data_IF_674067685087
#
_entry.id   IF_674067685087
#
_cell.length_a   1.000
_cell.length_b   1.000
_cell.length_c   1.000
_cell.angle_alpha   90.00
_cell.angle_beta   90.00
_cell.angle_gamma   90.00
#
_symmetry.space_group_name_H-M   'P 1'
#
loop_
_entity.id
_entity.type
_entity.pdbx_description
1 polymer ?
#
# COMPACT_ATOMS: atom_id res chain seq x y z
N UNK A 1 -6.44 19.32 2.11
CA UNK A 1 -6.61 20.78 2.51
C UNK A 1 -7.40 21.27 1.95
N UNK A 2 -8.81 21.54 1.55
CA UNK A 2 -9.08 22.47 0.57
C UNK A 2 -8.46 24.13 0.91
N UNK A 3 -8.58 24.94 -0.22
CA UNK A 3 -8.37 26.12 -0.24
C UNK A 3 -9.98 27.19 0.38
N UNK A 4 -9.43 28.25 0.44
CA UNK A 4 -10.75 29.07 0.78
C UNK A 4 -11.86 28.87 -0.48
N UNK A 5 -11.71 28.45 -1.50
CA UNK A 5 -12.50 28.40 -3.14
C UNK A 5 -12.56 26.99 -2.90
N UNK A 6 -12.49 26.05 -1.91
CA UNK A 6 -12.78 24.76 -2.30
C UNK A 6 -12.05 24.06 -3.50
N UNK A 7 -11.21 24.31 -3.95
CA UNK A 7 -9.90 23.78 -4.60
C UNK A 7 -8.74 22.71 -4.08
N UNK A 8 -8.70 21.60 -4.37
CA UNK A 8 -7.72 20.60 -3.39
C UNK A 8 -6.73 21.27 -3.58
N UNK A 9 -5.89 21.98 -2.19
CA UNK A 9 -4.71 21.97 -2.51
C UNK A 9 -3.55 20.97 -2.92
N UNK A 10 -3.29 20.27 -4.01
CA UNK A 10 -2.41 19.44 -4.32
C UNK A 10 -1.00 19.51 -2.72
N UNK A 11 -1.05 18.38 -2.23
CA UNK A 11 -0.04 17.93 -0.94
C UNK A 11 0.97 17.53 -2.16
N UNK A 12 2.05 18.40 -2.10
CA UNK A 12 3.41 18.40 -2.86
C UNK A 12 4.16 17.30 -2.54
N UNK A 13 3.88 16.35 -3.81
CA UNK A 13 4.91 15.28 -4.02
C UNK A 13 5.98 15.41 -2.83
N UNK A 14 6.68 14.80 -1.84
CA UNK A 14 7.65 14.80 -1.89
C UNK A 14 8.87 14.78 -3.07
N UNK A 15 9.02 15.61 -3.83
CA UNK A 15 10.12 15.45 -4.61
C UNK A 15 11.45 15.28 -4.20
N UNK A 16 12.68 14.28 -4.80
CA UNK A 16 13.32 13.63 -4.49
C UNK A 16 14.68 14.03 -3.86
N UNK A 17 14.40 15.44 -3.91
CA UNK A 17 14.99 16.53 -3.15
C UNK A 17 14.94 16.64 -2.00
N UNK A 18 13.58 16.65 -1.16
CA UNK A 18 13.38 16.34 0.09
C UNK A 18 13.59 15.44 0.84
N UNK A 19 13.64 13.97 0.41
CA UNK A 19 14.85 13.23 0.93
C UNK A 19 15.71 12.91 1.04
N UNK A 20 16.70 13.78 0.47
CA UNK A 20 18.18 14.30 0.97
C UNK A 20 18.39 15.31 2.10
N UNK A 21 17.30 15.92 2.66
CA UNK A 21 17.33 16.71 3.68
C UNK A 21 16.95 16.64 4.81
N UNK A 22 17.55 14.57 5.57
CA UNK A 22 17.30 14.19 6.45
C UNK A 22 16.40 14.98 7.53
N UNK A 23 15.32 15.22 7.22
CA UNK A 23 14.20 15.91 8.02
C UNK A 23 13.29 14.79 8.41
N UNK A 24 13.38 13.46 7.69
CA UNK A 24 12.78 12.63 8.07
C UNK A 24 13.15 10.66 8.32
N UNK A 25 13.54 11.20 9.85
CA UNK A 25 14.54 9.78 10.07
C UNK A 25 14.13 8.47 9.93
N UNK A 26 12.76 8.07 10.00
CA UNK A 26 12.14 7.20 9.84
C UNK A 26 10.10 7.00 9.29
N UNK A 27 9.93 5.86 8.83
CA UNK A 27 8.47 6.31 8.32
C UNK A 27 7.59 6.48 9.32
N UNK A 28 7.69 6.48 10.71
CA UNK A 28 6.71 6.42 11.53
C UNK A 28 6.75 7.92 11.52
N UNK A 29 7.60 8.99 11.60
CA UNK A 29 7.79 10.47 11.45
C UNK A 29 6.66 10.83 10.30
N UNK A 30 6.83 10.07 9.03
CA UNK A 30 6.12 10.70 7.90
C UNK A 30 4.44 10.10 8.05
N UNK A 31 4.35 8.95 8.36
CA UNK A 31 2.67 8.55 8.92
C UNK A 31 2.15 8.89 10.19
N UNK A 32 3.04 9.41 10.98
CA UNK A 32 2.21 9.91 12.45
C UNK A 32 1.32 11.48 12.17
N UNK A 33 1.78 12.15 11.15
CA UNK A 33 0.88 13.55 10.16
C UNK A 33 -0.70 12.72 9.85
N UNK A 34 -0.66 11.71 9.35
CA UNK A 34 -1.81 11.18 8.16
C UNK A 34 -2.21 10.45 9.45
N UNK A 35 -1.71 9.86 11.03
CA UNK A 35 -2.41 9.09 11.38
C UNK A 35 -3.19 9.68 12.58
N UNK A 36 -2.91 11.17 12.93
CA UNK A 36 -3.69 12.34 14.05
C UNK A 36 -5.27 12.87 13.31
N UNK A 37 -5.08 13.05 11.93
CA UNK A 37 -5.65 13.52 11.92
C UNK A 37 -7.77 12.89 11.83
N UNK A 38 -7.37 11.21 12.00
CA UNK A 38 -8.63 10.70 12.56
C UNK A 38 -8.87 10.28 14.37
N UNK A 39 -8.28 11.41 14.74
CA UNK A 39 -8.33 10.98 15.99
C UNK A 39 -8.87 12.22 16.56
N UNK A 40 -9.04 13.40 15.85
CA UNK A 40 -9.77 14.68 16.02
C UNK A 40 -11.22 15.00 16.10
N UNK A 41 -11.66 13.96 14.74
CA UNK A 41 -13.00 13.73 14.22
C UNK A 41 -13.66 12.77 15.47
N UNK A 42 -13.10 11.67 16.26
CA UNK A 42 -13.92 10.89 17.28
C UNK A 42 -13.66 11.72 17.82
N UNK A 43 -13.42 12.97 18.83
CA UNK A 43 -12.90 13.56 20.16
C UNK A 43 -14.50 14.48 20.16
N UNK A 44 -15.10 15.20 18.79
CA UNK A 44 -16.42 15.81 19.12
C UNK A 44 -17.60 15.06 19.11
N UNK A 45 -17.40 13.54 19.11
CA UNK A 45 -19.39 12.94 19.53
C UNK A 45 -19.24 12.46 21.09
N UNK A 46 -18.18 12.52 22.00
CA UNK A 46 -18.65 11.81 22.78
C UNK A 46 -17.97 12.80 24.34
N UNK A 47 -18.55 14.15 23.93
CA UNK A 47 -18.85 14.87 25.24
C UNK A 47 -20.37 14.89 25.13
N UNK A 48 -21.11 13.88 25.87
CA UNK A 48 -22.78 14.39 27.11
C UNK A 48 -21.94 12.33 27.57
N UNK A 49 -21.70 12.13 28.89
CA UNK A 49 -21.98 11.80 29.73
C UNK A 49 -21.08 11.74 31.12
N UNK A 50 -21.59 11.87 31.97
CA UNK A 50 -20.80 11.93 33.46
C UNK A 50 -20.35 10.66 33.80
N UNK A 51 -19.22 10.48 34.89
CA UNK A 51 -19.29 10.25 36.32
C UNK A 51 -19.15 9.02 36.58
N UNK A 52 -18.11 7.60 36.53
CA UNK A 52 -17.70 7.71 37.89
C UNK A 52 -16.44 6.22 38.04
N UNK A 53 -15.71 6.47 38.84
CA UNK A 53 -14.64 4.78 38.92
C UNK A 53 -13.89 4.81 38.26
N UNK A 54 -12.12 5.37 39.43
CA UNK A 54 -11.37 4.80 39.17
C UNK A 54 -11.17 3.46 39.45
N UNK A 55 -10.84 2.29 38.35
CA UNK A 55 -10.01 1.24 39.16
C UNK A 55 -8.91 1.20 38.09
N UNK A 56 -7.83 1.03 38.25
CA UNK A 56 -6.55 0.52 38.41
C UNK A 56 -6.34 -0.74 37.85
N UNK A 57 -6.03 -0.62 36.56
CA UNK A 57 -5.62 -2.06 35.81
C UNK A 57 -5.19 -1.38 34.95
N UNK A 58 -3.29 -2.17 34.71
CA UNK A 58 -2.46 -2.13 33.97
C UNK A 58 -3.21 -2.45 32.31
N UNK A 59 -3.80 -1.35 31.82
CA UNK A 59 -4.19 -1.41 30.28
C UNK A 59 -3.07 -1.33 29.65
N UNK A 60 -2.44 -2.68 29.02
CA UNK A 60 -1.36 -2.14 27.64
C UNK A 60 -2.30 -2.55 26.89
N UNK A 61 -2.76 -0.76 26.27
CA UNK A 61 -2.75 -0.54 25.27
C UNK A 61 -3.08 -1.64 24.06
N UNK A 62 -3.58 -2.46 23.60
CA UNK A 62 -3.31 -3.66 22.27
C UNK A 62 -3.37 -2.65 20.97
N UNK A 63 -2.08 -2.58 20.88
CA UNK A 63 -1.37 -1.62 19.67
C UNK A 63 -2.52 -2.61 18.41
N UNK A 64 -3.31 -1.39 17.54
CA UNK A 64 -3.64 -1.29 16.58
C UNK A 64 -2.93 -2.12 15.08
N UNK A 65 -3.25 -3.30 14.75
CA UNK A 65 -2.73 -4.13 13.95
C UNK A 65 -3.38 -3.88 12.48
N UNK A 66 -3.11 -3.36 11.55
CA UNK A 66 -3.05 -3.20 9.90
C UNK A 66 -2.59 -4.19 9.29
N UNK A 67 -3.54 -5.34 8.48
CA UNK A 67 -2.68 -6.76 7.71
C UNK A 67 -2.92 -5.69 6.33
N UNK A 68 -1.67 -6.07 6.09
CA UNK A 68 -1.85 -5.84 3.94
C UNK A 68 -1.20 -6.71 3.28
N UNK A 69 -1.52 -7.49 2.29
CA UNK A 69 -1.16 -8.58 1.48
C UNK A 69 -0.69 -7.67 0.30
N UNK A 70 0.74 -8.07 0.11
CA UNK A 70 1.52 -7.50 -0.85
C UNK A 70 2.24 -8.82 -2.10
N UNK A 71 2.11 -8.58 -2.97
CA UNK A 71 2.25 -9.91 -3.86
C UNK A 71 3.81 -9.24 -5.17
N UNK A 72 5.15 -9.95 -5.06
CA UNK A 72 5.77 -10.04 -5.98
C UNK A 72 5.46 -10.40 -7.23
N UNK A 73 6.05 -10.01 -8.56
CA UNK A 73 5.75 -10.53 -9.82
C UNK A 73 7.23 -9.89 -10.51
N UNK A 74 7.56 -10.61 -11.65
CA UNK A 74 8.51 -10.67 -12.34
C UNK A 74 9.15 -12.19 -13.07
N UNK A 75 9.89 -11.95 -13.81
CA UNK A 75 10.32 -12.91 -14.40
C UNK A 75 11.40 -14.25 -13.80
N UNK A 76 11.90 -15.21 -13.86
CA UNK A 76 13.10 -15.65 -13.70
C UNK A 76 13.99 -15.30 -13.25
N UNK A 77 14.92 -15.68 -12.02
CA UNK A 77 16.36 -15.43 -11.41
C UNK A 77 16.15 -13.53 -11.61
N UNK A 78 15.03 -12.55 -11.43
CA UNK A 78 15.47 -11.15 -11.09
C UNK A 78 15.51 -11.23 -9.74
N UNK A 79 15.78 -12.03 -8.95
CA UNK A 79 15.81 -11.91 -7.73
C UNK A 79 14.68 -11.48 -6.57
N UNK A 80 13.58 -11.98 -6.67
CA UNK A 80 12.56 -11.67 -6.27
C UNK A 80 12.63 -12.22 -4.65
N UNK A 81 13.04 -13.38 -4.37
CA UNK A 81 13.46 -14.14 -3.01
C UNK A 81 14.41 -13.68 -2.49
N UNK A 82 15.57 -12.97 -3.28
CA UNK A 82 16.27 -12.29 -2.73
C UNK A 82 16.11 -10.68 -1.72
N UNK A 83 15.13 -10.21 -3.11
CA UNK A 83 14.57 -8.52 -2.22
C UNK A 83 14.11 -9.45 -1.01
N UNK A 84 13.15 -10.55 -1.00
CA UNK A 84 12.09 -10.76 0.50
C UNK A 84 13.04 -10.83 1.39
N UNK A 85 13.82 -11.87 1.20
CA UNK A 85 14.87 -12.35 2.06
C UNK A 85 15.93 -11.21 2.55
N UNK A 86 16.03 -10.14 2.08
CA UNK A 86 16.72 -8.71 2.37
C UNK A 86 15.92 -7.98 2.88
N UNK A 87 14.84 -7.86 2.55
CA UNK A 87 14.24 -6.80 3.22
C UNK A 87 13.46 -7.37 5.15
N UNK A 88 13.52 -9.22 4.61
CA UNK A 88 12.64 -9.32 5.67
C UNK A 88 13.73 -9.87 6.96
N UNK A 89 14.44 -10.01 6.56
CA UNK A 89 15.85 -11.07 7.30
C UNK A 89 17.08 -10.63 7.45
N UNK A 90 17.17 -8.97 6.26
CA UNK A 90 17.99 -8.66 6.66
C UNK A 90 19.89 -9.65 5.68
N UNK A 91 19.51 -10.84 4.87
CA UNK A 91 20.51 -11.55 4.28
C UNK A 91 19.97 -11.52 2.92
N UNK A 92 21.52 -11.68 2.31
CA UNK A 92 21.21 -12.18 0.90
C UNK A 92 22.39 -13.42 0.68
N UNK A 93 21.79 -14.35 -0.25
CA UNK A 93 22.50 -15.72 -0.35
C UNK A 93 22.28 -15.45 -2.11
N UNK A 94 23.98 -15.28 -2.93
CA UNK A 94 24.23 -15.40 -3.93
C UNK A 94 23.24 -16.53 -4.91
N UNK A 95 23.72 -17.80 -4.14
CA UNK A 95 22.90 -18.74 -4.96
C UNK A 95 21.94 -19.33 -3.51
N UNK A 96 20.83 -19.42 -3.90
CA UNK A 96 19.46 -20.00 -2.86
C UNK A 96 20.18 -21.44 -3.08
N UNK A 97 20.46 -21.80 -1.75
CA UNK A 97 20.57 -23.23 -1.31
C UNK A 97 19.03 -23.43 -1.23
N UNK A 98 18.93 -25.51 -1.76
CA UNK A 98 17.53 -25.72 -2.13
C UNK A 98 16.81 -25.09 -1.04
N UNK A 99 15.21 -25.03 -2.03
CA UNK A 99 13.67 -24.23 -0.72
C UNK A 99 14.29 -24.45 0.89
N UNK A 100 14.48 -23.41 1.45
CA UNK A 100 14.42 -24.28 2.78
C UNK A 100 12.93 -24.81 3.63
N UNK A 101 13.25 -26.00 4.09
CA UNK A 101 11.81 -27.07 4.35
C UNK A 101 11.00 -26.28 4.78
N UNK A 102 10.61 -25.00 4.84
CA UNK A 102 9.55 -23.86 5.19
C UNK A 102 9.12 -23.85 3.73
N UNK A 103 8.27 -24.83 3.02
CA UNK A 103 7.51 -24.46 1.93
C UNK A 103 6.68 -23.09 2.11
N UNK A 104 6.68 -22.39 2.65
CA UNK A 104 6.19 -21.07 2.55
C UNK A 104 6.61 -19.93 1.80
N UNK A 105 5.42 -19.79 0.24
CA UNK A 105 5.47 -18.75 -0.27
C UNK A 105 4.78 -17.64 0.60
N UNK A 106 5.23 -17.51 1.78
CA UNK A 106 4.79 -16.23 2.65
C UNK A 106 5.51 -15.68 3.40
N UNK A 107 5.81 -14.57 3.81
CA UNK A 107 6.98 -14.13 4.58
C UNK A 107 6.08 -13.04 5.66
N UNK A 108 6.35 -12.30 6.60
CA UNK A 108 5.61 -11.69 7.42
C UNK A 108 6.73 -10.34 8.21
N UNK A 109 6.10 -9.36 7.93
CA UNK A 109 6.79 -8.24 8.26
C UNK A 109 6.29 -7.36 9.21
N UNK A 110 6.47 -6.96 10.30
CA UNK A 110 6.08 -6.17 11.17
C UNK A 110 6.67 -4.60 10.91
N UNK A 111 6.11 -4.22 10.52
CA UNK A 111 6.41 -2.16 10.77
C UNK A 111 5.55 -1.36 12.07
N UNK A 112 6.56 -1.13 12.65
CA UNK A 112 5.85 -0.38 13.61
C UNK A 112 5.59 1.10 13.74
N UNK A 113 4.26 2.17 13.56
CA UNK A 113 4.33 3.21 12.77
C UNK A 113 4.55 4.25 13.95
N UNK A 114 4.25 3.55 15.11
CA UNK A 114 3.96 4.63 16.28
C UNK A 114 3.19 3.29 17.65
N UNK A 115 3.80 4.38 18.64
CA UNK A 115 3.03 3.46 20.13
C UNK A 115 1.41 2.88 20.23
N UNK A 116 0.92 2.98 19.23
CA UNK A 116 -0.56 2.75 19.34
C UNK A 116 -0.61 1.65 18.04
N UNK A 117 0.26 1.91 16.42
CA UNK A 117 -0.23 1.12 15.88
C UNK A 117 1.05 0.85 14.96
N UNK A 118 0.72 -0.40 14.25
CA UNK A 118 1.60 -1.11 13.62
C UNK A 118 1.23 -1.82 12.26
N UNK A 119 1.75 -2.08 11.06
CA UNK A 119 1.39 -3.07 9.84
C UNK A 119 2.11 -3.84 10.14
N UNK A 120 1.46 -4.90 9.52
CA UNK A 120 1.54 -6.49 9.30
C UNK A 120 1.97 -6.60 7.84
N UNK A 121 2.90 -6.22 7.02
CA UNK A 121 3.02 -7.18 5.48
C UNK A 121 3.20 -8.05 5.47
N UNK A 122 2.22 -9.02 5.05
CA UNK A 122 2.17 -10.26 4.36
C UNK A 122 2.41 -10.36 3.01
N UNK A 123 3.97 -10.51 2.82
CA UNK A 123 5.14 -10.39 1.33
C UNK A 123 4.57 -11.87 0.98
N UNK A 124 4.22 -12.18 -0.61
CA UNK A 124 3.86 -13.58 -0.99
C UNK A 124 5.15 -13.27 -2.24
N UNK A 125 6.19 -14.73 -2.11
CA UNK A 125 6.95 -14.65 -3.13
C UNK A 125 6.60 -15.51 -4.33
N UNK A 126 6.48 -15.29 -5.65
CA UNK A 126 5.29 -16.04 -6.64
C UNK A 126 6.31 -16.51 -7.82
N UNK A 127 7.52 -17.06 -6.59
CA UNK A 127 9.23 -17.35 -7.51
C UNK A 127 8.28 -19.10 -7.73
N UNK A 128 7.79 -20.39 -6.96
CA UNK A 128 7.56 -21.04 -7.23
C UNK A 128 6.30 -21.78 -8.24
N UNK A 129 5.54 -20.69 -8.54
CA UNK A 129 3.75 -20.66 -8.81
C UNK A 129 4.48 -20.29 -10.19
N UNK A 130 5.05 -19.97 -10.66
CA UNK A 130 5.51 -19.59 -12.20
C UNK A 130 6.13 -21.03 -13.04
N UNK A 131 6.90 -21.47 -12.24
CA UNK A 131 7.28 -23.02 -13.14
C UNK A 131 5.97 -23.97 -12.72
N UNK A 132 4.73 -23.81 -12.12
CA UNK A 132 3.84 -24.46 -12.75
C UNK A 132 2.70 -23.83 -13.63
N UNK A 133 3.58 -22.70 -14.65
CA UNK A 133 2.64 -22.27 -15.78
C UNK A 133 1.94 -20.65 -15.78
N UNK A 134 1.16 -20.72 -14.68
CA UNK A 134 0.45 -19.55 -14.54
C UNK A 134 0.72 -18.72 -12.96
N UNK A 135 0.81 -18.07 -12.38
CA UNK A 135 0.56 -17.44 -11.23
C UNK A 135 -1.11 -18.02 -10.94
N UNK A 136 -1.44 -18.12 -9.78
CA UNK A 136 -3.35 -18.61 -9.45
C UNK A 136 -3.83 -17.58 -9.14
N UNK A 137 -5.17 -17.45 -9.17
CA UNK A 137 -6.15 -15.93 -9.08
C UNK A 137 -6.02 -15.70 -7.69
N UNK A 138 -5.47 -16.38 -6.91
CA UNK A 138 -5.78 -16.61 -4.92
C UNK A 138 -4.30 -15.73 -4.67
N UNK A 139 -3.26 -15.49 -5.41
CA UNK A 139 -1.77 -14.08 -5.10
C UNK A 139 -2.70 -13.08 -5.18
N UNK A 140 -3.44 -12.58 -6.50
CA UNK A 140 -4.09 -11.70 -6.89
C UNK A 140 -5.06 -11.18 -5.74
N UNK A 141 -6.38 -12.04 -5.43
CA UNK A 141 -7.08 -11.68 -4.58
C UNK A 141 -6.87 -11.35 -3.23
N UNK A 142 -7.20 -9.80 -2.78
CA UNK A 142 -7.08 -9.34 -1.32
C UNK A 142 -5.74 -9.28 -1.47
N UNK A 143 -5.08 -8.46 -2.49
CA UNK A 143 -4.18 -8.28 -2.32
C UNK A 143 -3.83 -6.35 -2.18
N UNK A 144 -3.23 -5.72 -1.85
CA UNK A 144 -3.18 -4.42 -1.20
C UNK A 144 -1.94 -3.47 -1.90
N UNK A 145 -0.86 -4.37 -2.31
CA UNK A 145 0.31 -4.09 -3.20
C UNK A 145 0.75 -5.17 -4.12
N UNK A 146 1.00 -4.57 -5.32
CA UNK A 146 2.00 -5.26 -6.47
C UNK A 146 3.56 -4.75 -6.79
N UNK A 147 4.38 -5.64 -6.54
CA UNK A 147 5.89 -5.42 -6.74
C UNK A 147 6.24 -5.96 -8.06
N UNK A 148 6.42 -5.30 -8.91
CA UNK A 148 7.05 -5.67 -10.36
C UNK A 148 8.47 -5.48 -10.42
N UNK A 149 9.12 -6.73 -10.36
CA UNK A 149 10.93 -6.96 -10.43
C UNK A 149 11.26 -7.10 -11.61
N UNK A 150 12.12 -6.25 -11.63
CA UNK A 150 13.03 -6.40 -13.22
C UNK A 150 14.56 -6.44 -13.05
N UNK A 151 15.34 -6.79 -13.99
CA UNK A 151 17.05 -6.44 -13.57
C UNK A 151 17.57 -5.73 -14.83
N UNK A 152 18.29 -5.14 -13.92
CA UNK A 152 19.10 -3.87 -14.96
C UNK A 152 20.19 -4.67 -16.28
N UNK A 153 20.38 -6.19 -15.97
CA UNK A 153 20.96 -6.59 -16.99
C UNK A 153 19.85 -7.63 -18.30
N UNK A 154 18.82 -7.63 -17.60
CA UNK A 154 17.93 -8.59 -18.29
C UNK A 154 17.24 -7.80 -18.64
N UNK A 155 17.20 -7.03 -20.33
CA UNK A 155 16.06 -6.07 -21.14
C UNK A 155 14.74 -7.22 -21.18
N UNK A 156 14.58 -8.46 -21.37
CA UNK A 156 13.55 -9.10 -21.33
C UNK A 156 12.52 -9.11 -20.27
N UNK A 157 13.30 -9.13 -19.08
CA UNK A 157 12.54 -9.30 -18.12
C UNK A 157 12.04 -7.58 -17.99
N UNK A 158 12.57 -6.31 -18.19
CA UNK A 158 12.01 -4.96 -18.56
C UNK A 158 10.70 -5.08 -19.54
N UNK A 159 10.98 -5.80 -20.76
CA UNK A 159 9.81 -6.18 -22.01
C UNK A 159 8.88 -6.34 -21.17
N UNK A 160 8.53 -7.50 -20.13
CA UNK A 160 7.84 -8.23 -19.42
C UNK A 160 7.05 -6.91 -18.66
N UNK A 161 7.29 -5.80 -17.97
CA UNK A 161 6.41 -5.34 -17.09
C UNK A 161 5.37 -4.88 -17.66
N UNK A 162 4.78 -4.59 -18.85
CA UNK A 162 3.57 -4.03 -19.48
C UNK A 162 2.74 -5.18 -19.31
N UNK A 163 3.80 -6.77 -19.39
CA UNK A 163 2.58 -8.20 -19.18
C UNK A 163 2.31 -8.44 -17.62
N UNK A 164 2.98 -8.16 -16.95
CA UNK A 164 2.60 -7.93 -15.82
C UNK A 164 1.61 -7.12 -15.38
N UNK A 165 2.00 -5.76 -15.37
CA UNK A 165 0.66 -4.78 -14.53
C UNK A 165 -0.87 -5.00 -15.48
N UNK A 166 -0.67 -5.68 -17.06
CA UNK A 166 -1.67 -6.24 -17.51
C UNK A 166 -2.48 -7.42 -16.80
N UNK A 167 -1.37 -7.96 -16.66
CA UNK A 167 -2.08 -9.41 -15.48
C UNK A 167 -2.77 -9.11 -14.31
N UNK A 168 -1.79 -7.72 -13.00
CA UNK A 168 -2.09 -7.41 -12.13
C UNK A 168 -3.54 -6.25 -12.56
N UNK A 169 -3.87 -5.62 -13.72
CA UNK A 169 -5.15 -4.78 -13.89
C UNK A 169 -6.61 -6.16 -13.70
N UNK A 170 -6.05 -7.60 -14.16
CA UNK A 170 -7.50 -7.93 -14.74
C UNK A 170 -7.81 -9.09 -13.94
N UNK A 171 -6.73 -9.72 -12.54
CA UNK A 171 -7.11 -9.91 -11.57
C UNK A 171 -6.88 -9.70 -10.38
N UNK A 172 -6.71 -8.40 -9.80
CA UNK A 172 -6.56 -7.94 -8.78
C UNK A 172 -7.68 -6.94 -8.46
N UNK A 173 -7.72 -6.14 -6.96
CA UNK A 173 -8.43 -5.41 -6.62
C UNK A 173 -7.83 -3.62 -7.48
N UNK A 174 -8.75 -3.18 -8.32
CA UNK A 174 -8.77 -2.19 -8.99
C UNK A 174 -7.76 -0.69 -8.21
N UNK A 175 -7.79 -0.77 -6.19
CA UNK A 175 -7.40 0.24 -5.78
C UNK A 175 -5.57 -0.81 -5.72
N UNK A 176 -5.40 -1.48 -6.11
CA UNK A 176 -3.76 -2.19 -6.01
C UNK A 176 -2.56 -0.94 -6.10
N UNK A 177 -1.99 -1.19 -4.89
CA UNK A 177 -0.78 -0.35 -5.13
C UNK A 177 0.26 -0.98 -6.31
N UNK A 178 0.94 0.16 -7.20
CA UNK A 178 2.06 -0.89 -7.91
C UNK A 178 3.36 -0.06 -7.59
N UNK A 179 3.91 -0.90 -7.72
CA UNK A 179 5.87 -0.52 -7.38
C UNK A 179 6.70 -1.09 -8.53
N UNK A 180 7.35 -0.92 -9.25
CA UNK A 180 8.40 -1.14 -9.82
C UNK A 180 10.16 -0.98 -9.33
N UNK A 181 10.74 -2.12 -9.33
CA UNK A 181 11.72 -2.38 -9.05
C UNK A 181 12.84 -2.84 -9.53
N UNK A 182 13.69 -1.90 -10.40
CA UNK A 182 14.69 -2.34 -11.17
C UNK A 182 16.00 -3.01 -9.93
N UNK A 183 16.32 -4.27 -10.25
CA UNK A 183 16.78 -4.81 -9.15
C UNK A 183 18.35 -5.43 -9.65
N UNK A 184 19.15 -5.22 -8.75
CA UNK A 184 21.16 -5.64 -9.34
C UNK A 184 21.60 -4.54 -9.67
N UNK A 185 21.03 -3.08 -8.78
CA UNK A 185 21.31 -1.84 -9.02
C UNK A 185 22.88 -1.47 -8.46
N UNK A 186 23.61 -2.80 -7.87
CA UNK A 186 24.88 -2.86 -7.85
C UNK A 186 26.13 -3.18 -9.19
N UNK A 187 25.60 -3.91 -9.82
CA UNK A 187 26.15 -3.90 -11.50
C UNK A 187 26.14 -2.49 -12.07
N UNK A 188 27.22 -1.73 -12.15
CA UNK A 188 27.54 -0.63 -13.01
C UNK A 188 27.95 -1.46 -14.27
N UNK A 189 28.31 -2.38 -14.82
CA UNK A 189 28.75 -2.90 -16.17
C UNK A 189 27.75 -3.66 -16.43
N UNK A 190 27.38 -3.91 -17.83
CA UNK A 190 26.30 -4.94 -18.02
C UNK A 190 24.43 -4.43 -18.04
N UNK A 191 24.67 -3.25 -17.88
CA UNK A 191 23.12 -2.64 -17.69
C UNK A 191 22.81 -2.99 -19.37
N UNK A 192 21.49 -3.29 -19.42
CA UNK A 192 20.69 -3.27 -21.21
C UNK A 192 19.56 -2.29 -20.69
N UNK A 193 19.20 -2.13 -19.19
CA UNK A 193 18.21 -1.15 -19.34
C UNK A 193 18.23 -0.11 -19.04
N UNK A 194 17.68 0.87 -19.09
CA UNK A 194 17.58 2.58 -18.78
C UNK A 194 17.22 2.99 -17.75
N UNK A 195 17.05 3.18 -16.41
CA UNK A 195 16.39 3.56 -15.23
C UNK A 195 15.55 4.49 -15.56
N UNK A 196 15.31 6.00 -16.87
CA UNK A 196 14.77 6.94 -16.90
C UNK A 196 13.13 6.12 -17.83
N UNK A 197 13.55 5.53 -18.60
CA UNK A 197 12.95 4.61 -19.56
C UNK A 197 11.92 3.53 -18.60
N UNK A 198 12.55 3.34 -17.22
CA UNK A 198 11.72 2.24 -16.45
C UNK A 198 10.75 3.34 -15.71
N UNK A 199 11.39 4.42 -15.32
CA UNK A 199 9.94 5.59 -14.86
C UNK A 199 8.96 5.88 -15.36
N UNK A 200 9.46 6.02 -16.62
CA UNK A 200 8.49 6.81 -17.77
C UNK A 200 7.19 5.33 -17.88
N UNK A 201 7.79 4.15 -18.23
CA UNK A 201 6.85 3.44 -18.24
C UNK A 201 6.12 2.73 -16.93
N UNK A 202 6.58 3.47 -15.48
CA UNK A 202 6.22 3.15 -14.16
C UNK A 202 4.88 4.42 -14.44
N UNK A 203 4.84 5.41 -15.46
CA UNK A 203 4.31 6.69 -14.89
C UNK A 203 3.78 7.14 -13.58
N UNK A 204 2.68 7.25 -12.93
CA UNK A 204 2.14 7.31 -11.50
C UNK A 204 2.66 6.46 -10.47
N UNK A 205 3.11 5.09 -11.01
CA UNK A 205 3.31 3.94 -10.39
C UNK A 205 4.45 4.42 -9.48
N UNK A 206 5.12 3.49 -8.36
CA UNK A 206 6.29 3.93 -7.74
C UNK A 206 7.52 3.27 -8.86
N UNK A 207 8.88 3.56 -8.74
CA UNK A 207 9.61 3.19 -9.31
C UNK A 207 10.96 3.65 -8.50
N UNK A 208 11.61 2.43 -8.17
CA UNK A 208 12.93 2.09 -7.42
C UNK A 208 14.00 1.27 -7.82
N UNK A 209 15.40 2.08 -7.96
CA UNK A 209 16.29 1.03 -8.16
C UNK A 209 16.87 0.87 -6.68
N UNK A 210 16.97 -0.73 -6.99
CA UNK A 210 17.31 -1.07 -5.70
C UNK A 210 18.52 -2.55 -5.77
N UNK A 211 19.25 -2.46 -4.90
CA UNK A 211 20.00 -3.74 -4.74
C UNK A 211 19.74 -4.67 -3.88
N UNK A 212 18.89 -6.29 -4.03
CA UNK A 212 18.96 -7.17 -2.84
C UNK A 212 20.30 -7.10 -2.04
N UNK A 213 21.41 -7.31 -2.90
CA UNK A 213 22.74 -7.65 -2.61
C UNK A 213 23.58 -6.47 -1.57
N UNK A 214 23.28 -5.56 -1.89
CA UNK A 214 23.74 -4.01 -0.89
C UNK A 214 22.93 -3.72 -0.02
N UNK A 215 21.65 -4.38 -0.44
CA UNK A 215 20.32 -3.66 0.54
C UNK A 215 20.31 -2.45 -0.17
N UNK A 216 20.70 -1.80 -0.79
CA UNK A 216 19.88 -0.37 -1.18
C UNK A 216 18.98 -0.61 -1.42
N UNK A 217 17.90 0.97 -1.13
CA UNK A 217 16.78 1.42 -1.71
C UNK A 217 15.65 0.12 -1.41
N UNK A 218 16.18 -0.96 -0.78
CA UNK A 218 15.25 -2.35 -0.59
C UNK A 218 14.21 -1.81 0.76
N UNK A 219 14.63 -1.20 1.74
CA UNK A 219 13.34 -0.97 2.59
C UNK A 219 12.97 -0.02 1.67
N UNK A 220 13.47 1.18 1.55
CA UNK A 220 12.40 2.52 1.46
C UNK A 220 11.46 2.10 0.16
N UNK A 221 11.69 1.08 -0.81
CA UNK A 221 10.58 0.75 -1.60
C UNK A 221 9.49 0.35 -0.90
N UNK A 222 9.89 -0.38 0.02
CA UNK A 222 8.92 -0.83 0.59
C UNK A 222 8.06 -0.03 1.68
N UNK A 223 8.54 0.76 2.55
CA UNK A 223 7.91 2.06 3.16
C UNK A 223 7.18 3.18 2.07
N UNK A 224 7.27 3.18 1.31
CA UNK A 224 6.88 4.15 0.17
C UNK A 224 6.03 3.63 -0.25
N UNK A 225 5.97 2.03 -0.86
CA UNK A 225 4.55 1.14 -0.72
C UNK A 225 3.64 1.48 -0.10
N UNK A 226 3.96 0.75 1.36
CA UNK A 226 3.26 0.79 2.50
C UNK A 226 3.12 2.14 3.17
N UNK A 227 3.06 3.26 2.89
CA UNK A 227 2.00 4.15 2.76
C UNK A 227 1.61 4.52 1.81
N UNK A 228 1.67 4.50 1.31
CA UNK A 228 0.75 4.56 -0.67
C UNK A 228 -0.44 4.04 -0.38
N UNK A 229 -0.30 2.54 0.27
CA UNK A 229 -1.07 1.53 0.25
C UNK A 229 -2.06 2.25 1.85
N UNK A 230 -1.93 2.41 2.73
CA UNK A 230 -2.43 3.45 3.77
C UNK A 230 -3.30 4.28 3.37
N UNK A 231 -2.38 5.52 2.43
CA UNK A 231 -3.35 6.64 1.83
C UNK A 231 -4.35 6.57 1.16
N UNK A 232 -4.29 5.23 0.08
CA UNK A 232 -5.39 4.56 -0.90
C UNK A 232 -6.18 3.79 0.29
N UNK A 233 -5.89 3.47 1.21
CA UNK A 233 -7.32 2.74 2.14
C UNK A 233 -7.92 3.83 3.11
N UNK A 234 -7.23 4.67 3.27
CA UNK A 234 -8.13 5.95 4.04
C UNK A 234 -8.75 6.72 2.81
N UNK A 235 -8.48 6.65 1.49
CA UNK A 235 -9.54 7.60 1.02
C UNK A 235 -10.79 6.78 0.44
N UNK A 236 -10.46 5.54 0.17
CA UNK A 236 -11.34 4.80 -0.06
C UNK A 236 -12.56 4.90 0.74
N UNK A 237 -11.79 4.48 2.28
CA UNK A 237 -12.93 4.57 3.49
C UNK A 237 -13.55 5.54 3.30
N UNK A 238 -13.13 6.97 2.89
CA UNK A 238 -13.24 8.53 2.52
C UNK A 238 -14.77 8.43 1.60
N UNK A 239 -14.76 7.64 0.81
CA UNK A 239 -15.44 7.96 -0.45
C UNK A 239 -16.76 6.98 -0.29
N UNK A 240 -16.55 5.64 0.53
CA UNK A 240 -17.44 4.86 1.04
C UNK A 240 -18.55 5.58 2.08
N UNK A 241 -17.64 6.36 2.74
CA UNK A 241 -18.94 7.02 4.06
C UNK A 241 -19.51 7.99 3.47
N UNK A 242 -18.87 8.91 2.41
CA UNK A 242 -19.88 10.19 1.88
C UNK A 242 -20.64 9.50 0.72
N UNK A 243 -20.69 7.83 -0.05
CA UNK A 243 -21.74 7.50 -0.91
C UNK A 243 -22.83 6.97 0.38
N UNK A 244 -22.41 6.58 1.48
CA UNK A 244 -23.58 6.02 2.60
C UNK A 244 -24.30 7.11 2.95
N UNK A 245 -23.69 8.36 3.42
CA UNK A 245 -24.53 9.59 3.97
C UNK A 245 -25.18 10.52 2.86
N UNK A 246 -24.78 9.99 1.49
CA UNK A 246 -25.49 10.97 0.65
C UNK A 246 -26.71 9.55 0.49
N UNK A 247 -26.91 8.33 0.54
CA UNK A 247 -27.57 7.91 0.30
C UNK A 247 -29.02 8.15 1.72
N UNK A 248 -28.61 8.19 2.56
CA UNK A 248 -29.89 8.07 3.33
C UNK A 248 -30.43 9.87 3.94
N UNK A 249 -29.81 10.63 3.39
CA UNK A 249 -30.51 11.70 2.56
C UNK A 249 -31.51 11.55 1.62
N UNK A 250 -31.54 11.42 1.02
CA UNK A 250 -31.95 10.72 -0.55
C UNK A 250 -33.28 10.08 -0.04
N UNK A 251 -33.37 9.24 1.28
CA UNK A 251 -34.14 8.20 1.85
C UNK A 251 -35.27 8.95 2.67
N UNK A 252 -34.65 9.90 3.21
CA UNK A 252 -35.21 11.11 3.87
C UNK A 252 -36.27 11.65 3.21
N UNK A 253 -35.74 12.89 2.14
CA UNK A 253 -36.62 13.06 1.27
C UNK A 253 -37.89 12.32 0.39
N UNK A 254 -37.81 11.56 0.47
CA UNK A 254 -38.75 10.54 -0.52
C UNK A 254 -40.10 9.93 0.54
N UNK A 255 -40.11 9.67 2.03
CA UNK A 255 -40.68 9.81 3.01
C UNK A 255 -41.58 11.18 3.19
N UNK A 256 -40.64 12.26 3.39
CA UNK A 256 -41.86 13.61 3.38
C UNK A 256 -42.21 14.39 2.22
N UNK A 257 -41.77 13.76 0.88
CA UNK A 257 -42.69 14.62 -0.36
C UNK A 257 -43.89 13.45 -0.70
N UNK A 258 -43.91 11.96 -0.23
CA UNK A 258 -45.04 11.42 0.00
C UNK A 258 -46.44 11.60 1.28
N UNK A 259 -45.73 12.53 1.99
CA UNK A 259 -47.14 12.63 3.06
C UNK A 259 -47.36 14.35 2.32
N UNK A 260 -47.19 15.08 1.83
CA UNK A 260 -47.26 16.52 1.26
C UNK A 260 -48.50 16.45 0.35
N UNK A 261 -47.98 15.04 -0.23
CA UNK A 261 -48.72 15.08 -1.78
C UNK A 261 -50.18 14.36 -1.60
N UNK A 262 -50.58 13.80 -0.43
CA UNK A 262 -51.85 13.01 0.02
C UNK A 262 -52.90 13.87 0.65
N UNK A 263 -52.62 15.48 0.53
CA UNK A 263 -53.56 16.55 1.55
C UNK A 263 -53.89 17.21 -0.04
N UNK A 264 -53.50 17.40 -0.96
CA UNK A 264 -54.29 18.31 -1.92
C UNK A 264 -55.34 17.92 -2.72
N UNK A 265 -55.51 16.65 -2.58
CA UNK A 265 -56.84 15.77 -3.19
C UNK A 265 -58.15 15.44 -2.49
N UNK A 266 -58.30 16.63 -1.91
CA UNK A 266 -59.75 16.39 -1.68
C UNK A 266 -59.89 18.54 -1.46
N UNK A 267 -60.81 18.50 -2.50
CA UNK A 267 -61.80 19.56 -2.94
C UNK A 267 -62.05 19.94 -4.46
N UNK A 268 -63.33 19.61 -4.60
CA UNK A 268 -63.67 19.72 -5.42
C UNK A 268 -64.48 18.46 -6.56
#
# INVERSE_FOLDING_TARGET
MFDENGNYKEIETIKEGDLNNNRFTNIGDILHDYIDEDNEEHKKEKTNMTNTKVDNKNNSKKKKINKFKVILLGESSVGKTSIINRYVFNKFEPSPSLPNETNSDKSIKIIDIDDKSSVELSIYDTTNEKKMGKITRNYYKDAHGAIIVFDFENKESFNKIKYWQKEINNNAPKDIVICLLANKSDLIVGRNVNFEEAKTLAGDNLCYEVSAKDGNNVSLAFEQLTFRIIKEQKRRKKENDMVLRGQDDRKSITLEDIKVNKKTKKCC
#
